data_IF_188181858265
#
_entry.id   IF_188181858265
#
_cell.length_a   1.000
_cell.length_b   1.000
_cell.length_c   1.000
_cell.angle_alpha   90.00
_cell.angle_beta   90.00
_cell.angle_gamma   90.00
#
_symmetry.space_group_name_H-M   'P 1'
#
loop_
_entity.id
_entity.type
_entity.pdbx_description
1 polymer ?
#
# COMPACT_ATOMS: atom_id res chain seq x y z
N UNK A 1 -2.62 -3.50 15.59
CA UNK A 1 -3.74 -3.34 16.02
C UNK A 1 -4.60 -3.08 14.99
N UNK A 2 -5.07 -4.26 14.42
CA UNK A 2 -6.21 -3.63 12.82
C UNK A 2 -7.48 -3.60 13.31
N UNK A 3 -7.91 -2.27 12.80
CA UNK A 3 -8.84 -1.37 12.97
C UNK A 3 -9.77 -1.77 12.27
N UNK A 4 -11.28 -2.74 12.73
CA UNK A 4 -12.67 -2.65 12.30
C UNK A 4 -12.88 -3.06 10.59
N UNK A 5 -13.09 -4.77 10.05
CA UNK A 5 -13.56 -5.14 9.27
C UNK A 5 -15.18 -4.28 9.10
N UNK A 6 -14.74 -2.94 7.64
CA UNK A 6 -16.53 -2.59 7.21
C UNK A 6 -16.32 -3.62 6.05
N UNK A 7 -17.12 -4.16 5.53
CA UNK A 7 -17.40 -5.36 4.44
C UNK A 7 -17.12 -4.79 3.14
N UNK A 8 -16.60 -3.65 3.00
CA UNK A 8 -15.96 -2.87 1.77
C UNK A 8 -14.71 -2.41 1.51
N UNK A 9 -14.20 -2.08 2.63
CA UNK A 9 -12.83 -1.37 2.63
C UNK A 9 -12.30 -1.79 3.48
N UNK A 10 -11.19 -2.34 3.34
CA UNK A 10 -10.15 -2.49 4.39
C UNK A 10 -9.00 -2.20 4.39
N UNK A 11 -8.33 -1.72 5.41
CA UNK A 11 -6.72 -0.96 5.99
C UNK A 11 -5.54 -2.34 6.08
N UNK A 12 -4.90 -2.16 5.16
CA UNK A 12 -3.77 -3.48 5.11
C UNK A 12 -2.40 -2.83 5.63
N UNK A 13 -1.58 -3.67 6.38
CA UNK A 13 -0.28 -2.71 6.73
C UNK A 13 0.80 -3.65 5.86
N UNK A 14 1.67 -2.85 5.20
CA UNK A 14 2.56 -3.86 4.19
C UNK A 14 3.98 -2.83 4.28
N UNK A 15 4.89 -3.51 3.32
CA UNK A 15 6.20 -2.67 3.29
C UNK A 15 5.93 -2.41 1.45
N UNK A 16 6.86 -1.24 1.42
CA UNK A 16 6.67 -0.81 0.09
C UNK A 16 8.23 -1.43 -0.46
N UNK A 17 7.73 -2.05 -1.86
CA UNK A 17 8.59 -3.01 -2.30
C UNK A 17 9.86 -2.14 -3.86
N UNK A 18 9.14 -0.71 -3.85
CA UNK A 18 9.09 -0.34 -5.22
C UNK A 18 11.33 0.04 -5.03
N UNK A 19 11.89 0.04 -4.24
CA UNK A 19 12.99 0.07 -3.84
C UNK A 19 13.70 -0.23 -2.26
N UNK A 20 15.35 -0.57 -2.25
CA UNK A 20 15.38 -1.24 -1.09
C UNK A 20 15.42 -0.70 -0.13
N UNK A 21 14.50 0.81 0.18
CA UNK A 21 14.35 1.54 1.45
C UNK A 21 13.90 0.73 2.47
N UNK A 22 12.32 0.20 1.84
CA UNK A 22 11.65 -0.48 2.18
C UNK A 22 10.60 0.10 3.32
N UNK A 23 9.87 1.72 3.06
CA UNK A 23 8.92 1.93 3.45
C UNK A 23 8.06 1.27 4.23
N UNK A 24 7.25 2.12 5.25
CA UNK A 24 5.83 1.23 5.91
C UNK A 24 4.61 1.70 5.25
N UNK A 25 4.00 1.24 4.92
CA UNK A 25 2.76 1.65 3.92
C UNK A 25 1.47 1.11 4.49
N UNK A 26 0.30 1.59 4.30
CA UNK A 26 -0.63 0.84 4.31
C UNK A 26 -1.60 1.27 3.25
N UNK A 27 -2.07 0.26 2.79
CA UNK A 27 -2.96 -0.12 1.25
C UNK A 27 -4.73 -0.21 1.98
N UNK A 28 -5.27 0.58 0.96
CA UNK A 28 -6.68 0.68 1.56
C UNK A 28 -7.05 0.04 0.36
N UNK A 29 -7.65 -1.04 0.41
CA UNK A 29 -8.50 -2.34 -0.42
C UNK A 29 -9.56 -2.45 -0.24
N UNK A 30 -10.44 -2.26 -1.61
CA UNK A 30 -12.31 -2.26 -2.06
C UNK A 30 -12.15 -3.51 -3.21
N UNK A 31 -13.13 -4.06 -3.14
CA UNK A 31 -13.70 -5.28 -3.93
C UNK A 31 -12.12 -6.02 -4.22
N UNK A 32 -11.41 -6.24 -3.53
CA UNK A 32 -10.35 -6.57 -3.75
C UNK A 32 -9.26 -6.44 -4.88
N UNK A 33 -9.41 -5.01 -5.22
CA UNK A 33 -8.39 -4.06 -5.33
C UNK A 33 -7.54 -3.08 -4.35
N UNK A 34 -6.58 -2.79 -4.97
CA UNK A 34 -5.74 -1.65 -4.03
C UNK A 34 -6.60 -0.02 -4.80
N UNK A 35 -7.09 0.63 -4.10
CA UNK A 35 -7.33 1.97 -4.13
C UNK A 35 -6.41 3.06 -4.06
N UNK A 36 -5.84 2.89 -2.49
CA UNK A 36 -4.86 3.77 -2.84
C UNK A 36 -3.75 3.06 -1.34
N UNK A 37 -2.70 3.76 -1.85
CA UNK A 37 -1.24 3.65 -0.94
C UNK A 37 -1.06 4.83 -0.14
N UNK A 38 -0.86 4.84 1.24
CA UNK A 38 -0.40 6.06 2.12
C UNK A 38 0.91 5.68 2.93
N UNK A 39 1.99 6.47 3.35
CA UNK A 39 2.64 6.34 4.01
C UNK A 39 2.25 5.47 5.64
N UNK A 40 2.18 4.81 6.18
CA UNK A 40 1.91 4.79 7.79
C UNK A 40 2.91 5.81 8.50
N UNK A 41 1.81 6.51 9.72
CA UNK A 41 2.07 7.71 10.39
C UNK A 41 3.58 7.67 10.91
N UNK A 42 3.15 6.04 11.94
CA UNK A 42 4.21 5.98 12.74
C UNK A 42 5.77 4.72 11.88
N UNK A 43 5.71 5.09 10.47
CA UNK A 43 6.61 4.29 9.88
C UNK A 43 7.78 4.74 10.16
N UNK A 44 8.67 3.51 10.97
CA UNK A 44 9.93 4.21 11.40
C UNK A 44 11.26 4.62 10.55
N UNK A 45 11.08 3.57 9.18
CA UNK A 45 11.98 3.93 7.91
C UNK A 45 11.59 5.25 7.44
N UNK A 46 10.59 5.50 6.68
CA UNK A 46 10.02 6.63 5.92
C UNK A 46 10.05 8.07 6.78
N UNK A 47 9.43 7.63 8.66
CA UNK A 47 9.07 8.62 8.58
C UNK A 47 7.52 9.04 8.85
N UNK A 48 6.67 8.24 8.27
CA UNK A 48 5.72 8.64 7.84
C UNK A 48 5.61 9.70 6.55
N UNK A 49 6.28 9.61 5.82
CA UNK A 49 7.05 10.03 4.62
C UNK A 49 6.54 8.99 3.45
N UNK A 50 6.29 9.08 2.20
CA UNK A 50 6.11 8.06 0.88
C UNK A 50 6.67 8.69 -0.50
N UNK A 51 7.35 8.31 -0.97
CA UNK A 51 7.91 9.15 -2.77
C UNK A 51 6.60 8.71 -3.43
N UNK A 52 6.73 9.31 -4.86
CA UNK A 52 5.81 8.99 -5.65
C UNK A 52 5.96 7.58 -6.55
N UNK A 53 6.79 6.74 -6.44
CA UNK A 53 6.67 5.50 -6.66
C UNK A 53 6.13 4.92 -5.55
N UNK A 54 6.48 5.07 -4.45
CA UNK A 54 5.14 4.27 -3.39
C UNK A 54 3.86 4.52 -2.89
N UNK A 55 3.84 5.56 -3.42
CA UNK A 55 2.31 6.02 -3.28
C UNK A 55 1.17 5.92 -4.48
N UNK A 56 2.24 5.87 -5.85
CA UNK A 56 1.23 5.64 -7.18
C UNK A 56 1.64 4.24 -8.07
N UNK A 57 2.70 3.67 -7.47
CA UNK A 57 3.34 2.75 -8.62
C UNK A 57 2.52 1.36 -8.65
N UNK A 58 1.61 0.98 -7.68
CA UNK A 58 1.10 -0.25 -7.54
C UNK A 58 0.11 -0.84 -8.71
N UNK A 59 -0.45 -0.01 -10.06
CA UNK A 59 -0.58 -0.56 -10.98
C UNK A 59 -0.23 -1.66 -11.56
N UNK A 60 0.82 -2.45 -11.55
CA UNK A 60 1.69 -3.21 -12.26
C UNK A 60 0.92 -4.75 -11.78
N UNK A 61 -0.11 -4.43 -10.40
CA UNK A 61 -0.88 -5.56 -9.99
C UNK A 61 -2.16 -6.32 -10.63
N UNK A 62 -2.71 -5.16 -11.37
CA UNK A 62 -4.06 -5.18 -12.51
C UNK A 62 -3.42 -5.19 -13.69
N UNK A 63 -2.44 -5.04 -13.89
CA UNK A 63 -1.48 -4.29 -15.35
C UNK A 63 -2.39 -5.95 -16.34
N UNK A 64 -2.20 -5.13 -17.43
CA UNK A 64 -3.62 -6.55 -18.76
C UNK A 64 -2.80 -7.50 -19.05
N UNK A 65 -1.35 -7.07 -19.16
CA UNK A 65 -0.23 -8.21 -19.80
C UNK A 65 0.43 -9.24 -18.39
N UNK A 66 0.25 -8.63 -16.89
CA UNK A 66 0.91 -9.07 -15.75
C UNK A 66 0.19 -11.09 -16.18
N UNK A 67 1.30 -11.84 -15.94
CA UNK A 67 1.20 -13.26 -16.08
C UNK A 67 0.89 -14.00 -14.49
N UNK A 68 -0.23 -14.79 -15.08
CA UNK A 68 -1.01 -15.32 -13.99
C UNK A 68 -1.19 -16.82 -13.83
#
# INVERSE_FOLDING_TARGET
MTKKINSERQEIESVCTYCGVGCDITGVVENNKIVKIFAHQDGVVSQGKLCIKGKYGYDFVDAKDRVR
#
